data_IF_621025505674
#
_entry.id   IF_621025505674
#
_cell.length_a   1.000
_cell.length_b   1.000
_cell.length_c   1.000
_cell.angle_alpha   90.00
_cell.angle_beta   90.00
_cell.angle_gamma   90.00
#
_symmetry.space_group_name_H-M   'P 1'
#
loop_
_entity.id
_entity.type
_entity.pdbx_description
1 polymer ?
#
# COMPACT_ATOMS: atom_id res chain seq x y z
N UNK A 1 12.32 1.22 -18.58
CA UNK A 1 11.12 1.35 -18.15
C UNK A 1 9.97 0.70 -18.67
N UNK A 2 9.14 0.58 -19.44
CA UNK A 2 8.26 -0.25 -20.22
C UNK A 2 8.76 -1.87 -19.85
N UNK A 3 10.11 -1.65 -20.71
CA UNK A 3 10.60 -3.29 -20.65
C UNK A 3 10.55 -4.08 -19.41
N UNK A 4 10.67 -2.90 -18.33
CA UNK A 4 10.52 -4.04 -17.13
C UNK A 4 9.70 -4.87 -16.03
N UNK A 5 8.35 -3.95 -17.42
CA UNK A 5 6.94 -4.56 -16.48
C UNK A 5 6.72 -6.19 -17.41
N UNK A 6 7.94 -6.43 -18.28
CA UNK A 6 7.47 -7.49 -19.48
C UNK A 6 5.76 -7.76 -20.31
N UNK A 7 5.70 -8.92 -20.28
CA UNK A 7 4.46 -9.03 -21.10
C UNK A 7 3.15 -9.08 -20.52
N UNK A 8 3.16 -9.26 -18.66
CA UNK A 8 2.53 -10.10 -18.12
C UNK A 8 1.34 -8.81 -17.90
N UNK A 9 1.95 -7.23 -17.48
CA UNK A 9 1.18 -6.17 -16.80
C UNK A 9 1.21 -4.87 -18.26
N UNK A 10 0.20 -3.98 -18.04
CA UNK A 10 0.20 -2.69 -19.14
C UNK A 10 0.44 -1.54 -18.19
N UNK A 11 1.54 -1.39 -18.53
CA UNK A 11 1.75 0.01 -17.49
C UNK A 11 0.48 1.39 -18.36
N UNK A 12 0.05 1.59 -17.28
CA UNK A 12 -0.90 2.94 -17.63
C UNK A 12 -0.93 3.98 -16.61
N UNK A 13 -0.75 5.22 -16.94
CA UNK A 13 -0.28 6.68 -16.85
C UNK A 13 -1.39 7.24 -16.12
N UNK A 14 -1.79 7.40 -14.80
CA UNK A 14 -3.23 7.55 -14.29
C UNK A 14 -2.92 9.30 -13.60
N UNK A 15 -3.60 10.73 -14.60
CA UNK A 15 -3.21 11.70 -14.29
C UNK A 15 -3.79 12.04 -12.83
N UNK A 16 -4.98 11.31 -12.45
CA UNK A 16 -5.44 11.65 -10.96
C UNK A 16 -4.05 10.64 -10.33
N UNK A 17 -3.72 10.08 -10.19
CA UNK A 17 -2.59 9.78 -8.99
C UNK A 17 -1.87 10.43 -8.45
N UNK A 18 -1.45 10.76 -7.26
CA UNK A 18 -0.69 10.91 -6.25
C UNK A 18 0.78 10.43 -7.14
N UNK A 19 1.98 11.06 -6.83
CA UNK A 19 3.25 10.30 -7.52
C UNK A 19 3.66 9.08 -6.36
N UNK A 20 2.93 9.31 -5.01
CA UNK A 20 3.51 7.85 -3.99
C UNK A 20 2.42 7.14 -4.10
N UNK A 21 0.87 7.09 -5.14
CA UNK A 21 0.04 6.29 -5.87
C UNK A 21 0.03 4.94 -6.36
N UNK A 22 0.27 3.90 -6.84
CA UNK A 22 -0.31 2.97 -7.89
C UNK A 22 -1.55 2.20 -7.67
N UNK A 23 -1.70 1.75 -8.59
CA UNK A 23 -3.23 0.44 -8.47
C UNK A 23 -2.25 -0.48 -9.44
N UNK A 24 -2.71 -2.06 -8.95
CA UNK A 24 -2.70 -3.48 -9.95
C UNK A 24 -4.24 -3.87 -9.79
N UNK A 25 -4.43 -3.58 -11.21
CA UNK A 25 -5.66 -4.12 -11.57
C UNK A 25 -5.83 -5.53 -12.36
N UNK A 26 -6.86 -6.36 -11.87
CA UNK A 26 -7.18 -7.54 -13.00
C UNK A 26 -8.37 -7.31 -12.97
N UNK A 27 -9.50 -8.22 -14.04
CA UNK A 27 -10.12 -8.56 -14.52
C UNK A 27 -10.83 -9.08 -13.07
N UNK A 28 -10.35 -9.31 -11.81
CA UNK A 28 -11.15 -10.04 -10.61
C UNK A 28 -10.84 -9.39 -9.50
N UNK A 29 -9.44 -8.32 -9.43
CA UNK A 29 -8.80 -8.26 -8.59
C UNK A 29 -8.71 -6.83 -8.42
N UNK A 30 -8.32 -5.62 -7.44
CA UNK A 30 -7.62 -4.46 -7.30
C UNK A 30 -6.83 -4.75 -6.21
N UNK A 31 -5.86 -3.66 -6.37
CA UNK A 31 -4.62 -3.66 -5.25
C UNK A 31 -4.51 -2.02 -5.51
N UNK A 32 -4.15 -1.31 -4.48
CA UNK A 32 -4.77 -0.35 -4.55
C UNK A 32 -2.93 0.28 -3.36
N UNK A 33 -1.86 0.33 -4.06
CA UNK A 33 -0.27 1.02 -3.07
C UNK A 33 -0.48 2.55 -3.15
N UNK A 34 0.01 3.05 -1.89
CA UNK A 34 0.15 4.22 -1.42
C UNK A 34 1.35 4.66 -0.44
N UNK A 35 2.15 5.13 -1.02
CA UNK A 35 3.36 5.19 0.29
C UNK A 35 3.15 5.60 1.88
N UNK A 36 2.47 6.89 1.30
CA UNK A 36 1.88 7.54 2.69
C UNK A 36 0.50 7.08 3.16
N UNK A 37 0.04 5.76 2.57
CA UNK A 37 -0.93 5.36 3.38
C UNK A 37 -0.54 4.41 4.32
N UNK A 38 0.74 3.64 3.75
CA UNK A 38 1.51 2.47 4.03
C UNK A 38 2.28 3.10 5.48
N UNK A 39 2.63 4.02 5.51
CA UNK A 39 3.41 4.99 6.18
C UNK A 39 2.34 5.09 7.43
N UNK A 40 1.48 5.81 6.98
CA UNK A 40 1.03 6.29 7.70
C UNK A 40 -0.18 5.10 8.62
N UNK A 41 -0.40 3.90 8.17
CA UNK A 41 -0.95 2.82 8.81
C UNK A 41 0.25 2.30 9.48
N UNK A 42 1.53 2.07 9.55
CA UNK A 42 2.99 2.11 10.20
C UNK A 42 2.69 2.65 11.51
N UNK A 43 3.01 4.02 11.33
CA UNK A 43 2.77 5.19 12.34
C UNK A 43 1.66 4.62 13.66
N UNK A 44 0.35 4.37 12.97
CA UNK A 44 -0.61 4.18 13.66
C UNK A 44 -0.62 2.74 14.27
N UNK A 45 0.13 1.62 13.65
CA UNK A 45 0.11 0.29 14.29
C UNK A 45 1.33 0.59 15.55
N UNK A 46 2.69 1.56 15.31
CA UNK A 46 3.61 1.58 16.21
C UNK A 46 3.05 2.36 17.19
N UNK A 47 1.99 3.40 17.01
CA UNK A 47 1.37 3.68 17.90
C UNK A 47 0.56 2.85 19.48
N UNK A 48 -0.27 2.24 18.64
CA UNK A 48 -1.04 1.12 19.07
C UNK A 48 -0.50 -0.01 19.80
N UNK A 49 0.97 -0.12 19.12
CA UNK A 49 1.63 -1.11 19.77
C UNK A 49 2.22 -0.68 21.12
N UNK A 50 1.87 -0.12 21.87
CA UNK A 50 2.44 0.82 22.78
C UNK A 50 1.12 -0.21 23.71
N UNK A 51 -0.27 0.05 23.31
CA UNK A 51 -1.63 -0.12 24.13
C UNK A 51 -1.51 -1.53 24.03
N UNK A 52 -1.09 -2.42 23.89
CA UNK A 52 -0.92 -4.19 23.84
C UNK A 52 -0.20 -4.75 25.35
N UNK A 53 0.85 -3.71 25.79
CA UNK A 53 1.96 -4.41 26.70
C UNK A 53 1.20 -4.36 28.02
N UNK A 54 0.08 -3.82 28.32
CA UNK A 54 -0.51 -3.41 29.86
C UNK A 54 -1.78 -4.86 30.35
N UNK A 55 -1.63 -5.47 29.68
CA UNK A 55 -2.90 -6.69 29.58
C UNK A 55 -2.42 -8.16 30.08
N UNK A 56 -1.38 -8.56 30.11
CA UNK A 56 -1.49 -9.49 30.94
C UNK A 56 -1.62 -9.31 32.45
N UNK A 57 -2.67 -9.51 32.52
CA UNK A 57 -3.53 -10.04 33.66
C UNK A 57 -3.30 -10.88 34.10
N UNK A 58 -2.33 -11.54 34.95
CA UNK A 58 -2.60 -12.93 35.95
C UNK A 58 -3.70 -12.97 36.58
#
# INVERSE_FOLDING_TARGET
MRETFGKRFTLIIEPGFSPDQAELSSTRYVVEFSLSRHFNALLKWLRNGEDKRGRDEY
#
